data_IF_463168448478
#
_entry.id   IF_463168448478
#
_cell.length_a   1.000
_cell.length_b   1.000
_cell.length_c   1.000
_cell.angle_alpha   90.00
_cell.angle_beta   90.00
_cell.angle_gamma   90.00
#
_symmetry.space_group_name_H-M   'P 1'
#
loop_
_entity.id
_entity.type
_entity.pdbx_description
1 polymer ?
#
# COMPACT_ATOMS: atom_id res chain seq x y z
N UNK A 1 34.93 -13.30 13.97
CA UNK A 1 33.56 -13.74 13.09
C UNK A 1 33.02 -12.35 14.03
N UNK A 2 32.28 -12.00 13.08
CA UNK A 2 31.47 -10.73 13.66
C UNK A 2 30.24 -11.25 13.52
N UNK A 3 29.58 -11.41 14.71
CA UNK A 3 28.14 -12.02 14.72
C UNK A 3 26.91 -10.99 14.21
N UNK A 4 26.53 -11.23 12.67
CA UNK A 4 25.92 -10.97 12.61
C UNK A 4 24.52 -10.68 13.80
N UNK A 5 23.79 -9.88 14.18
CA UNK A 5 22.59 -9.70 14.73
C UNK A 5 21.54 -9.80 13.72
N UNK A 6 20.36 -10.30 13.73
CA UNK A 6 19.47 -10.72 13.14
C UNK A 6 18.71 -9.61 13.38
N UNK A 7 18.38 -8.74 11.89
CA UNK A 7 17.96 -7.45 12.34
C UNK A 7 16.63 -7.95 12.40
N UNK A 8 15.57 -7.07 13.07
CA UNK A 8 14.47 -7.41 13.44
C UNK A 8 13.67 -6.72 12.30
N UNK A 9 12.28 -7.85 11.64
CA UNK A 9 11.63 -7.02 10.86
C UNK A 9 11.05 -5.87 11.21
N UNK A 10 10.85 -4.85 10.32
CA UNK A 10 10.03 -3.93 10.85
C UNK A 10 8.79 -3.87 10.23
N UNK A 11 8.39 -3.15 10.07
CA UNK A 11 6.72 -2.73 9.95
C UNK A 11 5.50 -1.83 9.81
N UNK A 12 4.78 -1.08 9.07
CA UNK A 12 4.19 0.31 9.05
C UNK A 12 2.68 -0.35 10.06
N UNK A 13 2.77 0.46 10.85
CA UNK A 13 1.20 0.65 11.87
C UNK A 13 0.24 1.61 11.58
N UNK A 14 -0.71 1.67 10.88
CA UNK A 14 -1.92 2.42 11.19
C UNK A 14 -2.90 2.34 12.04
N UNK A 15 -3.29 3.20 12.41
CA UNK A 15 -4.30 3.37 13.96
C UNK A 15 -5.36 4.36 13.66
N UNK A 16 -6.32 3.98 13.74
CA UNK A 16 -7.76 4.93 13.50
C UNK A 16 -8.53 4.83 14.95
N UNK A 17 -8.85 5.96 15.90
CA UNK A 17 -9.66 5.82 16.77
C UNK A 17 -10.81 6.02 16.41
N UNK A 18 -11.93 4.99 17.20
CA UNK A 18 -13.08 5.17 16.74
C UNK A 18 -14.17 6.72 17.83
N UNK A 19 -14.58 7.02 16.52
CA UNK A 19 -15.44 8.42 16.91
C UNK A 19 -17.15 7.98 16.72
N UNK A 20 -17.86 8.26 17.55
CA UNK A 20 -19.13 7.94 17.49
C UNK A 20 -20.14 8.97 16.47
N UNK A 21 -19.10 10.35 16.55
CA UNK A 21 -19.42 11.03 14.77
C UNK A 21 -19.33 10.39 13.71
N UNK A 22 -18.58 9.44 13.14
CA UNK A 22 -18.24 9.34 12.51
C UNK A 22 -18.60 7.61 12.02
N UNK A 23 -19.76 7.35 11.13
CA UNK A 23 -19.97 6.53 11.03
C UNK A 23 -19.49 4.99 10.11
N UNK A 24 -18.81 5.54 9.48
CA UNK A 24 -17.31 4.94 8.68
C UNK A 24 -16.06 5.07 8.89
N UNK A 25 -15.36 4.09 9.08
CA UNK A 25 -14.02 4.23 9.38
C UNK A 25 -13.39 4.40 7.91
N UNK A 26 -11.99 5.11 7.95
CA UNK A 26 -11.82 4.99 6.97
C UNK A 26 -10.24 3.80 6.50
N UNK A 27 -9.73 3.18 7.80
CA UNK A 27 -9.03 2.33 7.77
C UNK A 27 -9.79 1.13 7.62
N UNK A 28 -10.93 0.82 8.23
CA UNK A 28 -11.50 -0.57 7.64
C UNK A 28 -11.98 -0.05 6.13
N UNK A 29 -12.53 0.70 5.39
CA UNK A 29 -12.02 0.70 4.27
C UNK A 29 -10.89 0.24 3.32
N UNK A 30 -10.08 0.66 3.98
CA UNK A 30 -8.84 0.82 3.57
C UNK A 30 -8.33 -1.31 3.87
N UNK A 31 -8.34 -1.25 4.75
CA UNK A 31 -8.30 -2.75 5.22
C UNK A 31 -9.16 -3.55 4.08
N UNK A 32 -10.49 -3.22 3.77
CA UNK A 32 -10.99 -3.97 3.03
C UNK A 32 -10.39 -4.20 1.54
N UNK A 33 -10.55 -3.01 0.72
CA UNK A 33 -9.56 -2.69 -0.60
C UNK A 33 -8.35 -3.74 -0.68
N UNK A 34 -7.37 -3.19 0.63
CA UNK A 34 -6.57 -4.04 0.41
C UNK A 34 -6.16 -5.54 0.51
N UNK A 35 -7.79 -6.17 0.81
CA UNK A 35 -8.00 -7.34 1.06
C UNK A 35 -8.25 -7.99 -0.48
N UNK A 36 -9.36 -7.27 -0.76
CA UNK A 36 -9.91 -7.22 -2.08
C UNK A 36 -8.59 -7.33 -3.15
N UNK A 37 -7.52 -6.56 -3.37
CA UNK A 37 -6.72 -6.62 -3.93
C UNK A 37 -5.98 -7.84 -4.24
N UNK A 38 -5.46 -7.48 -2.91
CA UNK A 38 -4.85 -8.89 -2.20
C UNK A 38 -4.92 -10.22 -2.51
N UNK A 39 -6.35 -10.97 -2.80
CA UNK A 39 -7.36 -12.16 -2.88
C UNK A 39 -7.11 -12.38 -4.82
N UNK A 40 -7.07 -11.88 -5.05
CA UNK A 40 -6.49 -11.67 -6.22
C UNK A 40 -5.20 -12.55 -7.05
N UNK A 41 -4.30 -13.15 -5.86
CA UNK A 41 -3.66 -14.28 -6.04
C UNK A 41 -4.29 -15.16 -6.33
N UNK A 42 -5.37 -16.04 -5.51
CA UNK A 42 -5.60 -16.92 -5.28
C UNK A 42 -6.51 -17.73 -7.03
N UNK A 43 -6.87 -17.11 -7.81
CA UNK A 43 -7.63 -16.95 -8.77
C UNK A 43 -7.49 -17.13 -10.38
N UNK A 44 -6.40 -17.96 -10.40
CA UNK A 44 -5.68 -18.45 -11.80
C UNK A 44 -4.58 -19.19 -11.76
N UNK A 45 -4.64 -20.04 -13.31
CA UNK A 45 -3.47 -20.66 -13.87
C UNK A 45 -2.11 -19.73 -13.66
N UNK A 46 -1.19 -20.79 -14.60
CA UNK A 46 0.37 -19.85 -14.27
C UNK A 46 0.39 -18.64 -15.05
N UNK A 47 -0.35 -18.28 -16.15
CA UNK A 47 -0.21 -17.04 -16.93
C UNK A 47 -1.00 -15.81 -16.19
N UNK A 48 -1.81 -16.63 -15.60
CA UNK A 48 -2.44 -15.29 -14.82
C UNK A 48 -2.06 -15.02 -13.28
N UNK A 49 -0.52 -15.68 -12.95
CA UNK A 49 -0.14 -15.60 -11.94
C UNK A 49 1.03 -14.50 -11.93
N UNK A 50 1.81 -14.55 -13.23
CA UNK A 50 2.72 -13.68 -13.75
C UNK A 50 1.74 -12.30 -13.48
N UNK A 51 0.98 -11.97 -14.24
CA UNK A 51 -0.04 -10.90 -14.46
C UNK A 51 0.03 -10.26 -12.68
N UNK A 52 -0.99 -11.29 -11.88
CA UNK A 52 -1.25 -10.89 -10.79
C UNK A 52 -0.04 -10.45 -10.04
N UNK A 53 1.51 -10.55 -10.19
CA UNK A 53 2.31 -10.68 -9.46
C UNK A 53 2.52 -9.42 -9.82
N UNK A 54 2.74 -8.80 -11.09
CA UNK A 54 2.97 -7.14 -11.52
C UNK A 54 1.48 -6.32 -10.97
N UNK A 55 0.38 -7.21 -10.97
CA UNK A 55 -0.95 -5.72 -10.27
C UNK A 55 -0.54 -5.51 -9.09
N UNK A 56 -0.13 -7.06 -7.98
CA UNK A 56 0.30 -6.54 -6.51
C UNK A 56 1.17 -5.81 -5.95
N UNK A 57 2.36 -5.51 -7.12
CA UNK A 57 3.74 -4.92 -6.26
C UNK A 57 3.31 -3.47 -6.45
N UNK A 58 2.58 -3.17 -6.58
CA UNK A 58 2.28 -1.39 -6.53
C UNK A 58 1.26 -1.26 -4.79
N UNK A 59 0.75 -2.49 -4.49
CA UNK A 59 -0.24 -2.55 -3.22
C UNK A 59 0.95 -3.38 -1.61
N UNK A 60 0.59 -2.55 -0.69
CA UNK A 60 1.64 -2.90 0.49
C UNK A 60 0.88 -4.56 1.00
N UNK A 61 1.64 -5.31 1.74
CA UNK A 61 0.77 -6.22 1.78
C UNK A 61 0.73 -6.16 3.65
N UNK A 62 -0.57 -6.82 3.59
CA UNK A 62 -1.20 -6.99 5.30
C UNK A 62 -0.43 -7.63 5.94
N UNK A 63 -0.39 -7.36 7.30
CA UNK A 63 1.07 -8.41 7.99
C UNK A 63 0.06 -8.69 9.16
N UNK A 64 -0.85 -8.09 9.91
CA UNK A 64 -1.56 -7.83 10.79
C UNK A 64 -2.84 -7.00 10.87
N UNK A 65 -3.85 -7.22 11.32
CA UNK A 65 -5.01 -6.00 11.79
C UNK A 65 -5.78 -6.55 12.82
N UNK A 66 -6.79 -5.49 13.68
CA UNK A 66 -7.50 -5.93 14.53
C UNK A 66 -8.82 -4.77 14.60
N UNK A 67 -10.03 -5.16 15.00
CA UNK A 67 -11.10 -4.48 15.24
C UNK A 67 -10.62 -4.27 17.22
N UNK A 68 -10.16 -3.43 17.64
CA UNK A 68 -10.71 -3.27 19.38
C UNK A 68 -11.51 -2.54 19.84
N UNK A 69 -12.10 -1.94 20.77
CA UNK A 69 -13.19 -1.25 21.14
C UNK A 69 -12.71 0.23 21.11
N UNK A 70 -12.14 0.65 21.27
CA UNK A 70 -11.60 2.14 21.08
C UNK A 70 -10.71 2.48 19.69
N UNK A 71 -10.21 1.20 18.92
CA UNK A 71 -9.45 1.66 17.89
C UNK A 71 -9.69 1.08 16.81
N UNK A 72 -9.51 1.19 15.71
CA UNK A 72 -8.99 -0.32 14.53
C UNK A 72 -7.26 -0.10 14.28
N UNK A 73 -6.82 -0.89 14.12
CA UNK A 73 -5.03 -1.07 13.42
C UNK A 73 -5.19 -1.95 12.37
N UNK A 74 -4.34 -1.58 11.55
CA UNK A 74 -3.28 -2.48 10.44
C UNK A 74 -1.90 -2.12 10.59
N UNK A 75 -1.37 -3.38 10.70
CA UNK A 75 0.24 -3.67 10.30
C UNK A 75 0.32 -4.04 8.97
N UNK A 76 1.14 -3.43 8.22
CA UNK A 76 1.60 -3.59 7.05
C UNK A 76 3.06 -3.60 6.92
N UNK A 77 3.43 -3.85 5.55
CA UNK A 77 4.69 -3.58 5.08
C UNK A 77 5.31 -2.38 5.01
N UNK A 78 6.32 -2.25 5.54
CA UNK A 78 6.89 -0.94 5.67
C UNK A 78 7.52 -0.79 4.24
N UNK A 79 7.31 0.57 4.24
CA UNK A 79 8.00 0.81 2.33
C UNK A 79 8.97 1.84 2.76
N UNK A 80 9.91 1.89 1.95
CA UNK A 80 10.72 3.56 1.13
C UNK A 80 10.10 4.78 1.93
N UNK A 81 10.39 5.67 1.61
CA UNK A 81 10.62 7.21 1.88
C UNK A 81 9.13 7.90 0.54
N UNK A 82 8.12 8.94 0.68
CA UNK A 82 7.21 8.71 -0.12
C UNK A 82 7.87 9.61 -1.55
N UNK A 83 6.92 9.75 -2.18
CA UNK A 83 7.60 10.51 -3.39
C UNK A 83 7.36 12.24 -2.74
N UNK A 84 6.79 12.50 -1.83
CA UNK A 84 6.92 14.13 -1.55
C UNK A 84 8.40 14.23 -1.03
N UNK A 85 8.64 13.76 -0.13
CA UNK A 85 9.75 13.12 0.58
C UNK A 85 10.53 13.38 -0.34
N UNK A 86 11.24 11.89 -1.13
CA UNK A 86 11.98 12.54 -2.35
C UNK A 86 12.01 13.57 -3.36
N UNK A 87 10.89 14.41 -3.32
CA UNK A 87 10.71 15.44 -4.01
C UNK A 87 11.37 16.50 -3.07
N UNK A 88 11.30 16.55 -2.18
CA UNK A 88 12.27 17.74 -1.17
C UNK A 88 13.53 17.55 -1.10
N UNK A 89 13.81 16.24 -0.84
CA UNK A 89 15.32 15.78 -0.87
C UNK A 89 16.35 16.24 -2.12
N UNK A 90 15.49 16.78 -3.12
CA UNK A 90 15.89 17.07 -4.70
C UNK A 90 16.54 19.09 -4.34
N UNK A 91 17.75 19.13 -4.74
CA UNK A 91 17.62 20.50 -4.61
C UNK A 91 17.13 21.39 -5.17
N UNK A 92 16.39 21.82 -6.12
CA UNK A 92 15.25 22.19 -7.23
C UNK A 92 14.15 21.68 -6.37
N UNK A 93 13.83 20.76 -5.51
CA UNK A 93 12.49 20.00 -5.48
C UNK A 93 11.20 19.80 -6.33
N UNK A 94 12.18 19.20 -7.33
CA UNK A 94 11.52 18.47 -8.56
C UNK A 94 11.89 17.27 -8.91
N UNK A 95 10.93 16.38 -9.23
CA UNK A 95 11.41 15.34 -9.96
C UNK A 95 11.88 15.65 -11.31
N UNK A 96 13.50 14.46 -11.92
CA UNK A 96 13.39 14.57 -13.02
C UNK A 96 12.82 13.76 -14.25
N UNK A 97 12.82 14.27 -15.14
CA UNK A 97 11.62 13.70 -15.99
C UNK A 97 11.18 12.46 -16.09
N UNK A 98 12.29 11.83 -16.60
CA UNK A 98 12.92 10.20 -16.48
C UNK A 98 11.94 9.81 -14.86
N UNK A 99 12.41 10.08 -13.98
CA UNK A 99 11.78 9.60 -12.62
C UNK A 99 9.74 10.09 -13.10
N UNK A 100 9.63 11.33 -12.99
CA UNK A 100 8.15 11.74 -13.20
C UNK A 100 7.71 11.05 -14.02
N UNK A 101 8.07 10.42 -15.07
CA UNK A 101 7.31 9.70 -16.40
C UNK A 101 7.42 8.27 -15.51
N UNK A 102 8.38 7.90 -15.02
CA UNK A 102 8.64 6.44 -14.40
C UNK A 102 7.56 6.56 -13.16
N UNK A 103 7.46 7.37 -12.38
CA UNK A 103 6.28 7.11 -11.31
C UNK A 103 5.23 7.31 -12.06
N UNK A 104 4.88 8.01 -12.59
CA UNK A 104 3.45 8.31 -13.15
C UNK A 104 3.07 6.69 -13.62
N UNK A 105 3.59 6.06 -14.73
CA UNK A 105 3.30 5.16 -14.97
C UNK A 105 3.00 4.02 -14.24
N UNK A 106 4.12 3.71 -12.91
CA UNK A 106 3.63 3.15 -12.08
C UNK A 106 2.31 3.28 -10.95
N UNK A 107 2.06 4.74 -11.06
CA UNK A 107 0.60 5.01 -10.57
C UNK A 107 -0.38 4.87 -11.22
N UNK A 108 -0.14 4.83 -12.59
CA UNK A 108 -1.20 4.78 -13.85
C UNK A 108 -1.55 2.83 -13.41
N UNK A 109 -0.63 2.28 -13.70
CA UNK A 109 -0.84 0.78 -13.32
C UNK A 109 -1.64 0.47 -11.94
N UNK A 110 -1.21 1.42 -10.62
CA UNK A 110 -2.07 1.18 -9.39
C UNK A 110 -3.74 1.32 -9.44
N UNK A 111 -3.73 2.51 -10.04
CA UNK A 111 -5.27 2.74 -10.48
C UNK A 111 -6.03 2.01 -11.70
N UNK A 112 -5.47 1.62 -12.41
CA UNK A 112 -6.11 0.52 -13.41
C UNK A 112 -6.34 -0.63 -12.31
N UNK A 113 -5.27 -1.56 -11.65
CA UNK A 113 -5.37 -2.33 -10.73
C UNK A 113 -7.39 -2.44 -9.66
N UNK A 114 -7.14 -1.25 -9.04
CA UNK A 114 -7.79 -0.57 -8.68
C UNK A 114 -9.58 -0.42 -8.84
N UNK A 115 -9.64 0.00 -10.23
CA UNK A 115 -10.46 0.17 -10.55
C UNK A 115 -10.78 -1.70 -11.53
N UNK A 116 -10.15 -2.38 -11.79
CA UNK A 116 -10.25 -3.88 -12.18
C UNK A 116 -11.09 -4.17 -10.89
N UNK A 117 -10.57 -3.72 -9.87
CA UNK A 117 -11.32 -4.44 -8.21
C UNK A 117 -12.75 -3.79 -8.18
N UNK A 118 -12.98 -2.90 -8.94
CA UNK A 118 -14.06 -2.16 -8.76
C UNK A 118 -14.17 -0.87 -7.60
N UNK A 119 -12.96 -0.66 -7.25
CA UNK A 119 -12.92 0.52 -6.17
C UNK A 119 -12.31 1.71 -6.80
N UNK A 120 -12.31 2.93 -6.70
CA UNK A 120 -12.13 4.34 -6.97
C UNK A 120 -11.31 4.87 -5.72
N UNK A 121 -9.72 5.27 -5.53
CA UNK A 121 -9.18 5.75 -4.57
C UNK A 121 -9.48 6.87 -3.94
N UNK A 122 -9.82 8.15 -4.94
CA UNK A 122 -10.70 9.13 -4.18
C UNK A 122 -9.98 10.21 -3.67
N UNK A 123 -8.45 10.25 -3.48
CA UNK A 123 -7.41 10.94 -2.76
C UNK A 123 -6.43 10.73 -3.27
N UNK A 124 -5.82 11.27 -4.23
CA UNK A 124 -4.35 10.76 -5.01
C UNK A 124 -3.93 12.13 -5.35
#
# INVERSE_FOLDING_TARGET
MVSRERERPTFALKVEKKLDSRRHSKLKMEIAILKAVNSIKQCGGEEKQEKAEKFLRHFTEIIDRAKKDRYFFLVMQLVGKSLADLKYERRERVLSLGTGLSVSHQCLEAVQCLHDVGYLHRDN
#
